data_IF_084316690086
#
_entry.id   IF_084316690086
#
_cell.length_a   1.000
_cell.length_b   1.000
_cell.length_c   1.000
_cell.angle_alpha   90.00
_cell.angle_beta   90.00
_cell.angle_gamma   90.00
#
_symmetry.space_group_name_H-M   'P 1'
#
loop_
_entity.id
_entity.type
_entity.pdbx_description
1 polymer ?
#
# COMPACT_ATOMS: atom_id res chain seq x y z
N UNK A 1 -5.94 -11.97 -19.03
CA UNK A 1 -4.91 -10.97 -19.38
C UNK A 1 -4.95 -10.36 -17.33
N UNK A 2 -4.00 -10.77 -16.53
CA UNK A 2 -4.18 -10.13 -15.51
C UNK A 2 -2.67 -11.05 -14.32
N UNK A 3 -2.30 -12.16 -14.84
CA UNK A 3 -1.34 -12.54 -14.26
C UNK A 3 0.10 -11.45 -14.20
N UNK A 4 0.59 -10.77 -15.13
CA UNK A 4 2.12 -10.17 -15.13
C UNK A 4 1.47 -8.58 -14.13
N UNK A 5 0.08 -8.06 -14.13
CA UNK A 5 0.36 -6.79 -13.95
C UNK A 5 0.63 -6.53 -12.40
N UNK A 6 0.35 -7.80 -11.32
CA UNK A 6 0.56 -7.70 -9.91
C UNK A 6 1.61 -7.57 -9.99
N UNK A 7 2.60 -8.40 -10.23
CA UNK A 7 4.12 -8.11 -10.01
C UNK A 7 4.70 -7.26 -10.69
N UNK A 8 3.91 -6.57 -11.48
CA UNK A 8 5.33 -5.26 -11.83
C UNK A 8 4.64 -4.28 -11.06
N UNK A 9 3.71 -4.04 -10.45
CA UNK A 9 2.77 -3.20 -9.51
C UNK A 9 3.99 -3.03 -8.29
N UNK A 10 4.14 -4.46 -7.65
CA UNK A 10 4.25 -4.73 -6.31
C UNK A 10 6.04 -4.27 -6.48
N UNK A 11 6.52 -5.01 -7.37
CA UNK A 11 8.49 -4.38 -7.69
C UNK A 11 8.25 -3.19 -8.34
N UNK A 12 7.14 -1.67 -8.55
CA UNK A 12 7.38 -0.87 -8.90
C UNK A 12 6.78 -0.19 -7.08
N UNK A 13 6.67 -0.76 -6.42
CA UNK A 13 6.27 -0.49 -4.97
C UNK A 13 5.26 0.52 -4.76
N UNK A 14 3.98 0.32 -5.50
CA UNK A 14 2.91 1.31 -5.46
C UNK A 14 1.77 0.69 -4.40
N UNK A 15 2.07 -0.57 -4.00
CA UNK A 15 1.03 -0.85 -2.60
C UNK A 15 1.84 -0.08 -1.33
N UNK A 16 2.76 0.58 -1.76
CA UNK A 16 3.36 1.70 -0.09
C UNK A 16 2.65 2.85 -0.22
N UNK A 17 2.05 2.99 1.07
CA UNK A 17 1.22 4.46 1.73
C UNK A 17 1.81 5.37 1.97
N UNK A 18 1.45 6.35 3.13
CA UNK A 18 2.02 7.07 4.01
C UNK A 18 2.13 6.39 5.07
N UNK A 19 3.30 7.14 5.77
CA UNK A 19 3.36 7.17 7.23
C UNK A 19 2.23 6.88 8.28
N UNK A 20 2.72 6.03 9.40
CA UNK A 20 1.42 5.97 10.12
C UNK A 20 1.13 7.12 11.06
N UNK A 21 1.77 7.95 11.39
CA UNK A 21 1.73 9.65 11.72
C UNK A 21 1.03 10.41 10.67
N UNK A 22 0.73 10.03 9.59
CA UNK A 22 0.08 10.86 8.52
C UNK A 22 -0.27 10.59 7.46
N UNK A 23 -1.80 9.81 7.98
CA UNK A 23 -2.93 8.99 7.37
C UNK A 23 -3.83 9.50 7.21
N UNK A 24 -5.13 9.35 6.38
CA UNK A 24 -6.54 10.19 6.43
C UNK A 24 -6.88 8.88 7.02
N UNK A 25 -8.15 8.60 8.15
CA UNK A 25 -8.57 7.93 8.75
C UNK A 25 -9.67 6.95 8.03
N UNK A 26 -10.47 7.71 6.84
CA UNK A 26 -11.19 7.10 5.99
C UNK A 26 -10.27 6.22 5.01
N UNK A 27 -8.97 6.44 4.33
CA UNK A 27 -8.65 5.09 4.11
C UNK A 27 -8.26 3.73 4.64
N UNK A 28 -8.42 3.78 6.13
CA UNK A 28 -9.26 2.32 6.95
C UNK A 28 -9.41 1.20 6.02
N UNK A 29 -10.11 1.21 5.39
CA UNK A 29 -10.73 -0.43 4.34
C UNK A 29 -9.82 -0.45 3.62
N UNK A 30 -9.18 0.12 3.04
CA UNK A 30 -8.15 0.24 1.86
C UNK A 30 -6.17 0.03 2.54
N UNK A 31 -6.37 -0.48 4.02
CA UNK A 31 -5.21 -0.33 4.39
C UNK A 31 -4.96 -2.03 4.79
N UNK A 32 -4.03 -2.88 4.02
CA UNK A 32 -3.77 -3.77 4.42
C UNK A 32 -2.98 -3.96 5.93
N UNK A 33 -2.00 -3.27 6.00
CA UNK A 33 -1.50 -3.06 7.56
C UNK A 33 -0.01 -2.26 7.48
N UNK A 34 1.11 -1.99 8.43
CA UNK A 34 2.21 -1.36 8.53
C UNK A 34 3.26 -2.03 8.73
N UNK A 35 4.39 -1.62 7.70
CA UNK A 35 5.39 -2.11 8.30
C UNK A 35 6.67 -0.72 7.97
N UNK A 36 7.15 -0.88 8.96
CA UNK A 36 8.44 0.26 9.04
C UNK A 36 7.99 1.55 9.29
N UNK A 37 6.56 1.78 10.13
CA UNK A 37 6.18 3.35 9.72
C UNK A 37 5.72 3.28 8.88
N UNK A 38 5.04 2.73 7.49
CA UNK A 38 4.55 2.90 6.19
C UNK A 38 3.26 2.29 6.27
N UNK A 39 2.35 2.85 6.18
CA UNK A 39 0.98 2.22 5.63
C UNK A 39 1.36 1.04 4.81
N UNK A 40 0.91 0.17 4.43
CA UNK A 40 0.58 -1.08 3.00
C UNK A 40 -0.86 -0.73 2.60
N UNK A 41 -1.27 -0.50 1.52
CA UNK A 41 -2.06 -0.23 0.68
C UNK A 41 -2.74 -1.55 0.33
#
# INVERSE_FOLDING_TARGET
MSEIVVKDFLEAGIHYGHRTSRWNPKMRPYIYGRRNQIHII
#
